data_IF_041745209186
#
_entry.id   IF_041745209186
#
_cell.length_a   1.000
_cell.length_b   1.000
_cell.length_c   1.000
_cell.angle_alpha   90.00
_cell.angle_beta   90.00
_cell.angle_gamma   90.00
#
_symmetry.space_group_name_H-M   'P 1'
#
loop_
_entity.id
_entity.type
_entity.pdbx_description
1 polymer ?
#
# COMPACT_ATOMS: atom_id res chain seq x y z
N UNK A 1 -16.02 -17.41 -38.00
CA UNK A 1 -14.96 -17.59 -37.63
C UNK A 1 -13.82 -16.63 -37.67
N UNK A 2 -13.11 -15.68 -36.76
CA UNK A 2 -12.51 -15.53 -35.28
C UNK A 2 -12.54 -14.39 -34.46
N UNK A 3 -12.87 -14.45 -33.55
CA UNK A 3 -12.86 -13.10 -32.29
C UNK A 3 -11.72 -13.20 -31.67
N UNK A 4 -10.53 -13.06 -31.85
CA UNK A 4 -9.85 -12.87 -30.10
C UNK A 4 -7.85 -12.93 -30.62
N UNK A 5 -7.58 -12.20 -30.68
CA UNK A 5 -5.79 -11.92 -31.15
C UNK A 5 -5.51 -10.78 -30.89
N UNK A 6 -6.24 -9.78 -30.06
CA UNK A 6 -5.82 -8.40 -29.54
C UNK A 6 -5.17 -9.04 -28.16
N UNK A 7 -4.63 -9.88 -26.97
CA UNK A 7 -4.75 -9.66 -25.73
C UNK A 7 -3.30 -10.05 -25.84
N UNK A 8 -2.94 -11.14 -26.08
CA UNK A 8 -1.71 -12.37 -26.49
C UNK A 8 -0.59 -11.41 -26.47
N UNK A 9 -0.28 -10.72 -27.67
CA UNK A 9 1.01 -10.12 -27.66
C UNK A 9 1.46 -9.12 -26.47
N UNK A 10 0.46 -8.54 -25.99
CA UNK A 10 0.87 -7.13 -25.19
C UNK A 10 1.60 -7.96 -23.96
N UNK A 11 1.32 -9.41 -23.52
CA UNK A 11 2.05 -10.22 -22.46
C UNK A 11 3.78 -10.35 -22.36
N UNK A 12 3.12 -10.79 -24.10
CA UNK A 12 4.61 -11.53 -24.65
C UNK A 12 5.76 -10.53 -24.41
N UNK A 13 5.12 -9.57 -25.35
CA UNK A 13 6.20 -7.96 -25.18
C UNK A 13 6.88 -7.41 -24.22
N UNK A 14 5.93 -7.60 -22.52
CA UNK A 14 6.18 -7.36 -21.57
C UNK A 14 7.48 -8.65 -21.04
N UNK A 15 7.33 -9.40 -20.99
CA UNK A 15 7.99 -10.43 -20.94
C UNK A 15 8.99 -10.95 -21.55
N UNK A 16 9.20 -10.35 -22.73
CA UNK A 16 10.45 -10.00 -23.62
C UNK A 16 11.77 -8.91 -23.31
N UNK A 17 10.68 -7.82 -22.94
CA UNK A 17 11.11 -6.78 -22.57
C UNK A 17 11.84 -6.74 -21.40
N UNK A 18 11.02 -7.69 -20.32
CA UNK A 18 11.81 -7.85 -18.72
C UNK A 18 13.01 -8.94 -19.06
N UNK A 19 13.12 -9.98 -20.15
CA UNK A 19 14.12 -10.44 -20.33
C UNK A 19 15.64 -10.00 -20.76
N UNK A 20 15.40 -8.77 -21.92
CA UNK A 20 16.06 -7.86 -22.10
C UNK A 20 17.32 -7.37 -20.82
N UNK A 21 15.64 -6.56 -20.39
CA UNK A 21 16.72 -5.88 -19.06
C UNK A 21 17.67 -6.49 -18.25
N UNK A 22 17.06 -7.81 -18.17
CA UNK A 22 17.49 -8.73 -16.47
C UNK A 22 18.82 -9.57 -17.47
N UNK A 23 19.18 -9.20 -19.15
CA UNK A 23 20.45 -9.70 -19.44
C UNK A 23 21.14 -8.65 -19.73
N UNK A 24 21.47 -7.60 -18.96
CA UNK A 24 21.98 -6.23 -18.90
C UNK A 24 23.27 -6.75 -17.80
N UNK A 25 24.53 -6.41 -17.39
CA UNK A 25 24.94 -6.93 -16.75
C UNK A 25 24.82 -5.06 -15.79
N UNK A 26 24.56 -4.25 -15.79
CA UNK A 26 24.41 -3.23 -14.55
C UNK A 26 22.91 -3.26 -14.05
N UNK A 27 22.33 -4.40 -14.40
CA UNK A 27 20.90 -3.89 -13.73
C UNK A 27 20.23 -5.33 -13.18
N UNK A 28 20.12 -5.30 -11.59
CA UNK A 28 19.91 -6.42 -10.62
C UNK A 28 18.13 -6.52 -10.93
N UNK A 29 17.70 -7.94 -10.92
CA UNK A 29 16.59 -7.91 -11.53
C UNK A 29 15.89 -9.50 -10.24
N UNK A 30 14.81 -8.39 -9.54
CA UNK A 30 14.26 -9.39 -8.40
C UNK A 30 12.73 -9.32 -8.85
N UNK A 31 12.92 -11.02 -8.83
CA UNK A 31 11.46 -11.57 -9.12
C UNK A 31 10.41 -11.53 -8.00
N UNK A 32 9.48 -10.19 -7.98
CA UNK A 32 8.73 -10.06 -6.56
C UNK A 32 7.47 -10.39 -7.77
N UNK A 33 6.72 -11.32 -6.84
CA UNK A 33 5.16 -11.82 -7.49
C UNK A 33 4.45 -9.96 -6.99
N UNK A 34 3.91 -9.24 -7.96
CA UNK A 34 3.51 -8.10 -7.50
C UNK A 34 1.86 -8.97 -6.90
N UNK A 35 1.59 -8.13 -5.46
CA UNK A 35 0.59 -8.99 -5.22
C UNK A 35 -0.38 -7.67 -5.74
N UNK A 36 -1.85 -8.90 -6.49
CA UNK A 36 -2.57 -8.65 -7.61
C UNK A 36 -3.36 -7.04 -7.02
N UNK A 37 -2.86 -5.74 -7.48
CA UNK A 37 -3.62 -4.83 -6.84
C UNK A 37 -4.91 -4.75 -6.22
N UNK A 38 -5.72 -5.49 -7.30
CA UNK A 38 -6.82 -6.03 -6.41
C UNK A 38 -7.29 -6.57 -4.98
N UNK A 39 -6.21 -7.45 -4.44
CA UNK A 39 -5.84 -8.47 -3.20
C UNK A 39 -5.93 -7.09 -2.41
N UNK A 40 -5.16 -5.86 -2.73
CA UNK A 40 -5.08 -4.95 -1.54
C UNK A 40 -6.41 -4.18 -1.26
N UNK A 41 -7.08 -3.81 -2.09
CA UNK A 41 -8.30 -3.41 -2.65
C UNK A 41 -9.33 -4.34 -1.76
N UNK A 42 -9.22 -5.62 -2.13
CA UNK A 42 -10.02 -6.62 -1.36
C UNK A 42 -10.20 -6.55 0.25
N UNK A 43 -8.66 -6.48 0.35
CA UNK A 43 -8.37 -6.82 2.04
C UNK A 43 -8.71 -5.46 2.85
N UNK A 44 -8.31 -4.04 2.08
CA UNK A 44 -8.88 -2.98 2.73
C UNK A 44 -10.59 -3.12 3.02
N UNK A 45 -11.28 -3.24 1.89
CA UNK A 45 -12.32 -3.61 1.79
C UNK A 45 -13.24 -4.32 3.06
N UNK A 46 -12.31 -5.38 3.39
CA UNK A 46 -12.90 -6.52 3.88
C UNK A 46 -12.64 -6.31 5.49
N UNK A 47 -11.65 -5.22 5.84
CA UNK A 47 -10.79 -4.56 7.04
C UNK A 47 -11.87 -3.39 7.42
N UNK A 48 -12.54 -2.84 6.75
CA UNK A 48 -13.26 -1.36 7.07
C UNK A 48 -14.39 -2.24 7.63
N UNK A 49 -15.41 -3.40 6.83
CA UNK A 49 -16.57 -3.85 7.06
C UNK A 49 -16.63 -4.63 8.30
N UNK A 50 -15.28 -5.12 8.56
CA UNK A 50 -15.16 -5.53 10.30
C UNK A 50 -14.86 -4.79 10.94
N UNK A 51 -14.20 -3.79 10.83
CA UNK A 51 -14.27 -2.75 11.98
C UNK A 51 -15.43 -2.04 12.08
N UNK A 52 -16.20 -1.76 11.28
CA UNK A 52 -17.55 -1.04 11.20
C UNK A 52 -18.44 -2.04 12.25
N UNK A 53 -18.36 -3.52 11.99
CA UNK A 53 -18.91 -4.05 12.36
C UNK A 53 -18.87 -4.45 14.01
N UNK A 54 -17.33 -4.37 14.11
CA UNK A 54 -16.90 -4.52 15.58
C UNK A 54 -17.16 -3.24 16.43
N UNK A 55 -17.16 -2.13 16.06
CA UNK A 55 -17.57 -0.66 16.41
C UNK A 55 -18.95 -1.04 16.65
N UNK A 56 -20.34 -0.97 16.05
CA UNK A 56 -21.46 -1.80 16.63
C UNK A 56 -21.45 -2.80 17.14
N UNK A 57 -20.80 -3.40 17.83
CA UNK A 57 -20.86 -4.83 18.59
C UNK A 57 -20.50 -4.30 19.83
N UNK A 58 -19.40 -3.04 19.81
CA UNK A 58 -18.61 -2.53 21.55
C UNK A 58 -19.76 -2.67 22.47
N UNK A 59 -20.01 -2.93 23.78
CA UNK A 59 -20.87 -2.57 24.98
C UNK A 59 -21.88 -3.51 24.59
N UNK A 60 -22.06 -4.18 24.03
CA UNK A 60 -23.00 -5.34 23.89
C UNK A 60 -22.75 -6.62 24.96
N UNK A 61 -23.60 -7.25 25.55
CA UNK A 61 -23.45 -8.03 25.94
C UNK A 61 -23.00 -9.79 26.09
N UNK A 62 -22.89 -9.81 24.66
CA UNK A 62 -22.73 -10.32 23.97
C UNK A 62 -21.48 -10.41 23.12
N UNK A 63 -20.94 -9.47 23.02
CA UNK A 63 -20.31 -8.53 22.02
C UNK A 63 -18.57 -9.10 22.40
N UNK A 64 -17.81 -8.28 21.31
CA UNK A 64 -16.09 -8.31 21.88
C UNK A 64 -15.57 -7.47 22.98
N UNK A 65 -15.22 -7.96 24.20
CA UNK A 65 -15.15 -7.00 25.26
C UNK A 65 -14.09 -5.55 24.84
N UNK A 66 -14.56 -4.54 25.49
CA UNK A 66 -14.18 -3.80 25.00
C UNK A 66 -12.72 -3.36 24.77
N UNK A 67 -11.82 -4.01 26.32
CA UNK A 67 -10.35 -3.85 25.91
C UNK A 67 -9.71 -4.34 24.58
N UNK A 68 -10.24 -5.74 24.19
CA UNK A 68 -9.68 -6.07 23.12
C UNK A 68 -10.47 -5.48 21.95
N UNK A 69 -11.35 -4.84 22.42
CA UNK A 69 -11.38 -4.29 20.55
C UNK A 69 -11.15 -2.57 20.52
N UNK A 70 -10.68 -1.98 21.49
CA UNK A 70 -9.73 -1.03 21.51
C UNK A 70 -8.28 -1.54 21.00
N UNK A 71 -7.82 -2.13 21.75
CA UNK A 71 -6.59 -3.19 21.14
C UNK A 71 -6.39 -3.56 19.68
N UNK A 72 -7.82 -3.20 18.78
CA UNK A 72 -7.83 -3.41 17.61
C UNK A 72 -8.05 -2.13 16.84
N UNK A 73 -8.86 -1.88 17.37
CA UNK A 73 -8.71 -0.42 16.55
C UNK A 73 -7.31 0.46 16.48
N UNK A 74 -6.53 0.20 18.07
CA UNK A 74 -5.25 1.09 17.62
C UNK A 74 -4.31 0.33 16.43
N UNK A 75 -4.48 -1.28 16.41
CA UNK A 75 -3.10 -1.83 15.61
C UNK A 75 -4.15 -1.07 14.23
N UNK A 76 -4.65 -1.21 13.96
CA UNK A 76 -5.73 -0.73 13.10
C UNK A 76 -5.55 0.57 12.56
N UNK A 77 -5.38 1.40 13.41
CA UNK A 77 -4.72 2.92 12.95
C UNK A 77 -3.11 2.54 12.92
N UNK A 78 -2.57 2.13 13.75
CA UNK A 78 -1.32 1.87 13.20
C UNK A 78 -0.56 1.44 12.10
N UNK A 79 -1.26 0.32 11.53
CA UNK A 79 -1.21 -0.11 10.34
C UNK A 79 -1.26 0.90 8.93
N UNK A 80 -2.57 1.49 9.03
CA UNK A 80 -3.20 2.58 8.26
C UNK A 80 -1.95 3.80 8.20
N UNK A 81 -1.38 4.16 9.19
CA UNK A 81 -0.26 4.91 9.24
C UNK A 81 1.09 4.36 8.52
N UNK A 82 1.91 3.19 9.22
CA UNK A 82 2.90 2.69 8.50
C UNK A 82 2.15 2.75 6.93
N UNK A 83 0.66 2.52 6.59
CA UNK A 83 1.13 2.28 5.21
C UNK A 83 0.89 3.60 4.26
N UNK A 84 0.59 4.45 4.90
CA UNK A 84 0.67 5.85 4.55
C UNK A 84 2.35 6.23 4.48
N UNK A 85 3.53 6.14 5.76
CA UNK A 85 4.10 6.46 5.37
C UNK A 85 5.06 5.18 4.25
N UNK A 86 4.67 3.90 3.98
CA UNK A 86 5.21 3.46 3.15
C UNK A 86 5.46 3.60 1.94
N UNK A 87 4.15 4.67 1.76
CA UNK A 87 3.73 5.31 0.43
C UNK A 87 4.67 6.37 0.17
N UNK A 88 4.64 7.66 1.46
CA UNK A 88 5.71 8.34 1.43
C UNK A 88 7.05 8.26 1.17
N UNK A 89 7.77 7.26 1.30
CA UNK A 89 9.05 6.79 1.34
C UNK A 89 8.52 5.95 -0.14
N UNK A 90 8.49 5.19 -0.58
CA UNK A 90 7.95 5.13 -2.08
C UNK A 90 8.31 5.98 -2.95
N UNK A 91 7.21 7.13 -2.82
CA UNK A 91 7.28 8.42 -3.45
C UNK A 91 8.75 8.96 -3.86
N UNK A 92 9.47 8.94 -2.21
CA UNK A 92 10.47 9.77 -1.72
C UNK A 92 11.84 8.68 -2.67
N UNK A 93 11.96 7.43 -2.79
CA UNK A 93 12.83 7.17 -3.77
C UNK A 93 13.13 6.73 -5.08
N UNK A 94 11.42 6.92 -5.60
CA UNK A 94 11.03 7.39 -7.00
C UNK A 94 11.47 8.65 -7.13
N UNK A 95 11.63 9.81 -6.37
CA UNK A 95 11.75 11.03 -6.78
C UNK A 95 10.36 11.81 -7.01
N UNK A 96 9.38 11.42 -6.87
CA UNK A 96 7.69 11.89 -6.79
C UNK A 96 7.55 12.51 -5.30
N UNK A 97 6.51 13.95 -6.01
CA UNK A 97 6.26 14.21 -4.54
C UNK A 97 5.05 13.36 -3.82
N UNK A 98 5.34 13.39 -2.32
CA UNK A 98 3.65 12.34 -1.88
C UNK A 98 2.67 13.72 -1.94
N UNK A 99 1.53 13.48 -2.22
CA UNK A 99 0.11 14.02 -1.67
C UNK A 99 -0.86 13.20 -0.94
N UNK A 100 -0.64 13.01 0.56
CA UNK A 100 -1.17 12.39 1.62
C UNK A 100 -3.03 12.15 1.45
N UNK A 101 -3.43 11.03 1.40
CA UNK A 101 -4.64 10.73 1.31
C UNK A 101 -5.62 11.74 1.73
N UNK A 102 -7.29 12.01 1.85
CA UNK A 102 -7.64 12.68 2.70
C UNK A 102 -7.93 12.13 4.10
N UNK A 103 -7.72 12.66 5.14
CA UNK A 103 -7.76 12.64 6.62
C UNK A 103 -6.31 11.94 6.92
N UNK A 104 -5.03 11.78 6.30
CA UNK A 104 -3.73 11.23 6.57
C UNK A 104 -2.61 12.68 6.16
N UNK A 105 -2.04 12.92 6.81
CA UNK A 105 -0.60 13.86 6.75
C UNK A 105 -0.12 13.00 6.00
N UNK A 106 1.21 14.12 5.49
CA UNK A 106 2.12 13.52 4.56
C UNK A 106 3.33 13.74 5.84
N UNK A 107 3.29 11.92 6.18
CA UNK A 107 4.73 11.93 7.44
C UNK A 107 6.04 12.44 7.29
N UNK A 108 6.64 12.55 5.79
CA UNK A 108 8.32 12.83 5.65
C UNK A 108 8.01 14.48 5.61
N UNK A 109 7.19 15.26 5.14
CA UNK A 109 7.30 16.67 5.43
C UNK A 109 7.83 17.08 6.65
N UNK A 110 7.53 16.30 8.18
CA UNK A 110 7.73 17.06 9.07
C UNK A 110 9.82 16.26 9.20
N UNK A 111 9.69 15.36 8.71
CA UNK A 111 11.59 14.92 8.73
C UNK A 111 12.30 16.12 7.70
N UNK A 112 11.81 16.43 6.58
CA UNK A 112 12.51 17.52 5.88
C UNK A 112 12.65 18.87 6.47
N UNK A 113 11.69 19.38 7.13
CA UNK A 113 11.84 20.10 7.91
C UNK A 113 13.18 20.13 9.22
N UNK A 114 12.75 19.16 10.13
CA UNK A 114 14.17 19.01 10.97
C UNK A 114 15.36 19.06 10.19
N UNK A 115 15.56 18.74 8.87
CA UNK A 115 17.33 18.42 8.62
C UNK A 115 17.50 19.45 8.05
N UNK A 116 16.45 20.31 7.06
CA UNK A 116 17.28 21.51 6.97
C UNK A 116 17.37 22.73 7.88
N UNK A 117 16.85 22.61 8.85
CA UNK A 117 17.27 23.32 10.73
C UNK A 117 18.55 22.82 10.97
N UNK A 118 19.31 21.59 10.64
CA UNK A 118 20.20 21.28 10.73
C UNK A 118 21.63 21.90 10.05
N UNK A 119 21.31 21.92 9.23
CA UNK A 119 22.32 22.80 8.06
C UNK A 119 22.60 24.71 7.84
N UNK A 120 21.50 24.61 8.76
CA UNK A 120 21.57 26.66 8.98
C UNK A 120 22.10 27.03 9.96
#
# INVERSE_FOLDING_TARGET
MAKGNGKQNFRQERLDRKLELAKRDDMEVISRRAAETNDFIRLLSANDYIINRLRNQLGRPNGVPVEQAVKFLERNEELRQEMNKLNAEMCQALGMSYRAPRGFDNPLKEEEVKEGKKRA
#
